data_IF_712111092657
#
_entry.id   IF_712111092657
#
_cell.length_a   1.000
_cell.length_b   1.000
_cell.length_c   1.000
_cell.angle_alpha   90.00
_cell.angle_beta   90.00
_cell.angle_gamma   90.00
#
_symmetry.space_group_name_H-M   'P 1'
#
loop_
_entity.id
_entity.type
_entity.pdbx_description
1 polymer ?
#
# COMPACT_ATOMS: atom_id res chain seq x y z
N UNK A 1 39.37 -12.32 -2.17
CA UNK A 1 38.78 -11.58 -1.28
C UNK A 1 39.72 -11.82 -0.17
N UNK A 2 40.16 -11.04 0.90
CA UNK A 2 40.47 -11.06 2.54
C UNK A 2 40.03 -11.64 3.07
N UNK A 3 39.64 -12.86 3.39
CA UNK A 3 38.86 -13.49 4.77
C UNK A 3 38.19 -12.84 5.60
N UNK A 4 39.89 -12.65 6.34
CA UNK A 4 40.00 -11.82 7.82
C UNK A 4 39.05 -10.79 7.84
N UNK A 5 39.87 -9.66 6.93
CA UNK A 5 39.17 -8.40 6.58
C UNK A 5 37.67 -8.55 6.40
N UNK A 6 36.89 -9.59 5.38
CA UNK A 6 35.61 -9.51 5.44
C UNK A 6 35.17 -10.43 6.85
N UNK A 7 35.81 -11.16 7.33
CA UNK A 7 35.16 -11.41 8.73
C UNK A 7 34.99 -10.46 9.96
N UNK A 8 36.12 -9.26 9.72
CA UNK A 8 35.69 -8.12 10.85
C UNK A 8 34.92 -7.45 10.23
N UNK A 9 34.45 -6.79 8.88
CA UNK A 9 33.43 -6.27 8.29
C UNK A 9 32.25 -6.66 8.99
N UNK A 10 32.05 -8.41 8.70
CA UNK A 10 30.78 -9.20 9.24
C UNK A 10 30.58 -8.94 10.35
N UNK A 11 31.25 -9.08 11.37
CA UNK A 11 31.31 -8.74 12.92
C UNK A 11 31.03 -7.35 13.05
N UNK A 12 31.57 -6.41 12.60
CA UNK A 12 31.07 -5.22 12.66
C UNK A 12 29.66 -4.58 12.18
N UNK A 13 29.23 -5.08 11.45
CA UNK A 13 27.90 -5.48 11.14
C UNK A 13 27.05 -5.97 11.54
N UNK A 14 27.42 -6.89 12.32
CA UNK A 14 26.99 -7.94 13.36
C UNK A 14 25.79 -8.81 12.63
N UNK A 15 25.93 -9.97 13.05
CA UNK A 15 25.06 -10.99 12.45
C UNK A 15 23.78 -10.87 12.45
N UNK A 16 22.57 -11.95 12.42
CA UNK A 16 22.84 -11.91 10.95
C UNK A 16 23.19 -11.04 9.78
N UNK A 17 23.98 -11.86 8.58
CA UNK A 17 24.65 -10.72 7.41
C UNK A 17 23.50 -11.69 6.24
N UNK A 18 24.02 -10.87 4.72
CA UNK A 18 23.88 -11.15 3.57
C UNK A 18 24.87 -10.94 2.94
N UNK A 19 25.53 -11.96 2.11
CA UNK A 19 26.18 -11.83 1.39
C UNK A 19 26.10 -12.24 -0.16
N UNK A 20 26.02 -10.72 -0.90
CA UNK A 20 25.87 -10.32 -2.66
C UNK A 20 26.97 -10.43 -3.45
N UNK A 21 25.90 -11.06 -4.33
CA UNK A 21 26.77 -10.53 -5.78
C UNK A 21 27.27 -9.61 -5.80
N UNK A 22 28.43 -8.48 -6.62
CA UNK A 22 28.14 -7.21 -6.58
C UNK A 22 27.44 -7.08 -7.94
N UNK A 23 27.61 -8.02 -9.15
CA UNK A 23 27.29 -7.97 -10.30
C UNK A 23 25.84 -9.10 -10.63
N UNK A 24 24.67 -9.37 -9.46
CA UNK A 24 24.27 -9.54 -9.85
C UNK A 24 22.98 -9.10 -9.55
N UNK A 25 21.96 -10.14 -9.97
CA UNK A 25 20.11 -9.35 -9.94
C UNK A 25 19.17 -10.57 -10.03
N UNK A 26 17.67 -10.82 -9.66
CA UNK A 26 16.98 -11.51 -9.13
C UNK A 26 17.00 -12.43 -8.43
N UNK A 27 17.77 -12.21 -7.39
CA UNK A 27 17.72 -13.38 -5.81
C UNK A 27 18.92 -14.50 -6.28
N UNK A 28 19.96 -14.60 -7.02
CA UNK A 28 20.97 -15.62 -7.68
C UNK A 28 22.15 -15.00 -7.02
N UNK A 29 22.83 -15.50 -6.48
CA UNK A 29 24.29 -15.77 -5.33
C UNK A 29 24.09 -14.54 -3.95
N UNK A 30 23.04 -14.68 -3.57
CA UNK A 30 22.66 -14.42 -2.33
C UNK A 30 23.02 -15.80 -0.96
N UNK A 31 23.81 -15.29 0.27
CA UNK A 31 23.70 -16.02 1.22
C UNK A 31 23.28 -15.15 2.54
N UNK A 32 22.52 -16.12 3.25
CA UNK A 32 22.56 -15.47 4.58
C UNK A 32 23.53 -16.06 5.18
N UNK A 33 24.46 -15.67 6.17
CA UNK A 33 25.33 -16.35 7.33
C UNK A 33 24.69 -15.81 8.83
N UNK A 34 24.37 -16.60 9.78
CA UNK A 34 23.92 -16.46 10.96
C UNK A 34 24.55 -16.11 12.06
N UNK A 35 26.04 -16.30 11.71
CA UNK A 35 26.96 -16.50 12.35
C UNK A 35 27.90 -16.48 11.81
N UNK A 36 29.61 -16.38 13.01
CA UNK A 36 31.03 -16.24 12.50
C UNK A 36 31.09 -17.34 11.52
N UNK A 37 30.78 -18.53 12.39
CA UNK A 37 31.25 -20.40 11.97
C UNK A 37 30.60 -20.89 10.60
N UNK A 38 29.49 -19.74 9.96
CA UNK A 38 29.03 -20.45 8.59
C UNK A 38 30.05 -19.40 7.84
N UNK A 39 30.49 -18.58 7.88
CA UNK A 39 31.14 -17.51 6.95
C UNK A 39 31.61 -17.68 5.73
N UNK A 40 32.90 -18.51 6.27
CA UNK A 40 33.31 -19.37 4.88
C UNK A 40 32.85 -20.10 4.51
N UNK A 41 31.87 -20.92 4.58
CA UNK A 41 30.87 -21.91 3.82
C UNK A 41 30.19 -20.74 3.14
N UNK A 42 29.61 -20.40 3.37
CA UNK A 42 28.43 -19.31 3.05
C UNK A 42 29.32 -18.37 1.52
N UNK A 43 30.54 -17.75 2.07
CA UNK A 43 31.40 -16.93 1.25
C UNK A 43 31.66 -17.43 -0.27
N UNK A 44 32.36 -18.68 0.37
CA UNK A 44 32.82 -19.97 -1.12
C UNK A 44 31.50 -19.96 -1.39
N UNK A 45 30.05 -20.22 -1.67
CA UNK A 45 29.08 -20.46 -2.06
C UNK A 45 28.56 -19.52 -2.88
N UNK A 46 28.26 -17.94 -1.75
CA UNK A 46 28.01 -17.29 -2.77
C UNK A 46 28.93 -16.81 -4.07
N UNK A 47 30.56 -16.87 -3.81
CA UNK A 47 31.37 -15.92 -4.67
C UNK A 47 31.46 -17.43 -6.23
N UNK A 48 30.87 -18.59 -5.64
CA UNK A 48 30.63 -19.87 -6.59
C UNK A 48 29.44 -19.33 -8.10
N UNK A 49 28.53 -19.20 -6.92
CA UNK A 49 27.31 -18.81 -7.95
C UNK A 49 27.38 -17.42 -8.41
N UNK A 50 27.81 -16.94 -7.82
CA UNK A 50 28.38 -15.30 -8.91
C UNK A 50 28.85 -15.56 -10.06
N UNK A 51 29.88 -16.48 -9.75
CA UNK A 51 30.96 -17.00 -10.86
C UNK A 51 30.50 -17.28 -12.47
N UNK A 52 29.37 -18.57 -11.87
CA UNK A 52 29.18 -19.51 -12.52
C UNK A 52 27.84 -18.86 -13.28
N UNK A 53 26.84 -17.51 -12.29
CA UNK A 53 25.50 -17.00 -13.27
C UNK A 53 26.37 -15.49 -13.83
N UNK A 54 27.49 -15.34 -13.36
CA UNK A 54 27.60 -13.95 -14.14
C UNK A 54 29.41 -13.39 -14.39
N UNK A 55 29.71 -14.64 -14.42
CA UNK A 55 31.33 -14.37 -14.75
C UNK A 55 31.85 -13.48 -13.85
N UNK A 56 31.60 -13.23 -12.30
CA UNK A 56 32.16 -11.92 -11.69
C UNK A 56 32.29 -12.71 -9.99
N UNK A 57 33.27 -12.94 -9.51
CA UNK A 57 32.99 -13.36 -8.00
C UNK A 57 33.06 -12.35 -7.16
N UNK A 58 32.75 -11.75 -7.41
CA UNK A 58 33.17 -10.15 -6.38
C UNK A 58 31.62 -10.22 -5.56
N UNK A 59 31.48 -10.26 -4.59
CA UNK A 59 30.66 -10.12 -3.47
C UNK A 59 30.55 -8.87 -2.07
N UNK A 60 29.52 -8.10 -2.16
CA UNK A 60 30.12 -7.32 -0.73
C UNK A 60 28.75 -7.74 0.43
N UNK A 61 29.17 -7.45 1.68
CA UNK A 61 28.34 -7.71 2.76
C UNK A 61 27.18 -6.63 3.10
N UNK A 62 25.88 -6.75 3.46
CA UNK A 62 25.01 -6.10 4.10
C UNK A 62 24.33 -6.65 5.70
N UNK A 63 23.99 -6.21 6.62
CA UNK A 63 23.31 -5.88 7.20
C UNK A 63 22.21 -7.39 6.94
N UNK A 64 21.61 -8.76 7.44
CA UNK A 64 20.49 -9.03 7.17
C UNK A 64 18.87 -8.75 7.86
N UNK A 65 18.24 -8.34 7.71
CA UNK A 65 17.33 -8.23 8.56
C UNK A 65 15.73 -8.97 8.58
N UNK A 66 16.13 -9.78 9.57
CA UNK A 66 15.19 -10.95 9.73
C UNK A 66 13.47 -10.48 9.68
N UNK A 67 12.86 -9.42 10.31
CA UNK A 67 11.52 -8.81 10.12
C UNK A 67 11.60 -7.56 10.23
N UNK A 68 11.75 -7.18 8.84
CA UNK A 68 12.20 -5.58 8.54
C UNK A 68 10.48 -4.98 8.45
N UNK A 69 10.46 -4.03 9.06
CA UNK A 69 9.69 -3.08 9.17
C UNK A 69 10.32 -1.83 7.90
N UNK A 70 9.11 -1.67 7.22
CA UNK A 70 9.52 -0.18 6.30
C UNK A 70 8.67 1.29 6.96
N UNK A 71 9.66 2.07 7.33
CA UNK A 71 9.37 3.45 7.98
C UNK A 71 10.38 4.64 6.71
N UNK A 72 9.60 5.03 7.28
CA UNK A 72 9.81 6.79 6.26
C UNK A 72 9.82 7.64 6.86
N UNK A 73 10.46 8.43 6.10
CA UNK A 73 10.35 10.39 6.81
C UNK A 73 10.19 11.06 5.78
N UNK A 74 8.59 11.83 6.16
CA UNK A 74 8.31 13.37 5.42
C UNK A 74 9.64 13.96 5.33
N UNK A 75 10.10 14.74 4.71
CA UNK A 75 11.15 15.73 4.57
C UNK A 75 10.82 16.85 3.43
N UNK A 76 10.93 18.50 3.84
CA UNK A 76 10.48 19.44 3.10
C UNK A 76 11.43 20.31 3.43
N UNK A 77 11.66 20.85 2.42
CA UNK A 77 13.01 22.07 2.50
C UNK A 77 12.80 23.25 1.38
N UNK A 78 13.13 24.24 1.32
CA UNK A 78 13.06 25.52 0.79
C UNK A 78 14.27 25.84 0.19
N UNK A 79 14.09 26.90 -0.77
CA UNK A 79 15.39 27.46 -1.60
C UNK A 79 16.21 28.32 -0.46
N UNK A 80 15.89 28.66 0.46
CA UNK A 80 16.53 29.32 1.61
C UNK A 80 17.20 28.51 2.89
N UNK A 81 17.32 27.21 2.66
CA UNK A 81 18.12 26.52 3.76
C UNK A 81 17.58 26.22 4.58
N UNK A 82 15.99 26.03 4.50
CA UNK A 82 15.05 25.50 5.74
C UNK A 82 14.28 24.14 5.40
N UNK A 83 14.88 23.09 6.00
CA UNK A 83 14.94 21.63 6.03
C UNK A 83 14.20 21.54 7.30
N UNK A 84 12.85 20.42 7.23
CA UNK A 84 11.84 19.63 8.63
C UNK A 84 11.57 18.67 7.94
N UNK A 85 10.99 17.51 8.67
CA UNK A 85 10.81 16.44 8.72
C UNK A 85 9.33 16.54 9.28
N UNK A 86 7.89 16.07 8.32
CA UNK A 86 6.79 15.85 8.82
C UNK A 86 6.79 14.57 9.98
N UNK A 87 7.60 13.88 10.44
CA UNK A 87 7.42 12.93 11.32
C UNK A 87 7.22 11.79 10.32
N UNK A 88 7.00 10.51 10.59
CA UNK A 88 7.47 9.01 9.92
C UNK A 88 6.38 8.46 9.50
N UNK A 89 6.28 7.66 8.75
CA UNK A 89 4.92 6.33 8.00
C UNK A 89 5.27 5.45 8.11
N UNK A 90 4.25 4.40 8.57
CA UNK A 90 5.12 3.32 8.74
C UNK A 90 4.13 2.19 7.06
N UNK A 91 4.80 1.39 6.58
CA UNK A 91 4.31 1.35 5.50
C UNK A 91 4.95 -0.44 5.09
N UNK A 92 4.87 -1.08 6.27
CA UNK A 92 5.23 -2.65 6.53
C UNK A 92 4.22 -3.34 5.92
N UNK A 93 2.95 -3.37 5.65
CA UNK A 93 1.99 -3.92 5.03
C UNK A 93 2.43 -4.00 3.19
N UNK A 94 2.89 -5.00 2.80
CA UNK A 94 3.10 -4.61 1.33
C UNK A 94 3.21 -6.36 0.76
N UNK A 95 2.99 -6.69 -0.56
CA UNK A 95 2.84 -7.30 -1.48
C UNK A 95 4.29 -7.05 -2.46
N UNK A 96 5.03 -8.47 -2.54
CA UNK A 96 6.36 -8.06 -3.47
C UNK A 96 6.88 -6.56 -3.69
N UNK A 97 7.73 -6.08 -2.17
CA UNK A 97 7.79 -4.80 -2.31
C UNK A 97 6.82 -3.63 -2.67
N UNK A 98 5.75 -3.78 -2.82
CA UNK A 98 4.59 -3.16 -3.35
C UNK A 98 4.12 -2.62 -1.62
N UNK A 99 3.83 -1.79 -1.81
CA UNK A 99 3.00 -0.94 -0.76
C UNK A 99 1.34 -1.24 -0.83
N UNK A 100 0.76 -1.20 0.04
CA UNK A 100 -0.58 -1.36 0.03
C UNK A 100 -1.92 -0.81 1.35
N UNK A 101 -0.81 -1.00 2.12
CA UNK A 101 -1.75 -0.26 3.64
C UNK A 101 -0.35 0.49 4.52
N UNK A 102 -1.07 2.17 4.31
CA UNK A 102 0.01 2.88 5.14
C UNK A 102 -0.17 3.29 6.37
N UNK A 103 0.57 3.81 7.19
CA UNK A 103 -0.19 4.89 8.33
C UNK A 103 0.87 5.77 8.81
N UNK A 104 0.01 6.51 9.49
CA UNK A 104 1.34 8.04 10.24
C UNK A 104 0.15 8.50 11.30
N UNK A 105 1.15 8.31 12.81
CA UNK A 105 2.27 7.50 12.73
C UNK A 105 2.85 6.27 12.55
N UNK A 106 3.80 6.13 12.71
CA UNK A 106 4.23 3.96 13.19
C UNK A 106 3.89 3.95 14.87
N UNK A 107 2.93 2.58 14.61
CA UNK A 107 2.80 2.11 15.67
C UNK A 107 3.78 1.77 16.48
N UNK A 108 4.55 1.61 16.27
CA UNK A 108 5.96 1.07 17.50
C UNK A 108 7.76 2.38 17.46
N UNK A 109 7.38 2.93 16.86
CA UNK A 109 8.41 4.43 17.14
C UNK A 109 8.14 4.82 18.61
N UNK A 110 9.22 4.71 19.39
CA UNK A 110 9.24 5.38 20.49
C UNK A 110 9.47 6.95 19.69
N UNK A 111 9.15 7.90 21.03
CA UNK A 111 9.59 8.93 20.91
C UNK A 111 10.83 9.59 20.73
N UNK A 112 11.86 8.79 21.31
CA UNK A 112 13.43 8.67 20.90
C UNK A 112 13.72 8.46 19.79
N UNK A 113 13.54 7.21 19.18
CA UNK A 113 13.64 6.62 17.69
C UNK A 113 13.32 7.98 17.19
N UNK A 114 11.63 8.60 16.60
CA UNK A 114 11.21 8.98 15.58
C UNK A 114 12.27 10.31 15.90
N UNK A 115 12.77 11.12 16.71
CA UNK A 115 13.52 11.75 17.00
C UNK A 115 15.02 12.06 16.00
N UNK A 116 15.46 10.59 16.36
CA UNK A 116 16.51 10.11 15.56
C UNK A 116 16.60 10.16 14.48
N UNK A 117 15.54 9.11 14.01
CA UNK A 117 15.17 9.21 12.86
C UNK A 117 14.41 10.11 11.75
N UNK A 118 13.91 11.09 12.32
CA UNK A 118 13.43 12.19 11.79
C UNK A 118 14.91 13.60 11.55
N UNK A 119 15.48 13.60 12.35
CA UNK A 119 17.33 13.89 12.46
C UNK A 119 18.06 13.76 10.97
N UNK A 120 17.95 12.39 11.26
CA UNK A 120 18.81 11.50 10.02
C UNK A 120 18.19 11.92 8.75
N UNK A 121 16.81 11.82 8.46
CA UNK A 121 15.94 12.35 7.53
C UNK A 121 16.44 14.00 6.89
N UNK A 122 16.62 14.72 7.38
CA UNK A 122 16.70 16.26 7.53
C UNK A 122 18.27 16.05 7.31
N UNK A 123 19.10 15.64 8.20
CA UNK A 123 20.76 15.27 7.58
C UNK A 123 20.69 14.81 6.57
N UNK A 124 20.02 13.82 6.04
CA UNK A 124 20.64 13.12 4.54
C UNK A 124 20.14 14.74 3.66
N UNK A 125 18.71 15.11 3.58
CA UNK A 125 18.06 15.93 2.67
C UNK A 125 18.94 17.46 2.50
N UNK A 126 20.19 17.68 3.74
CA UNK A 126 20.64 18.86 3.59
C UNK A 126 21.88 18.33 3.29
N UNK A 127 22.42 17.47 3.36
CA UNK A 127 24.04 16.79 2.44
C UNK A 127 23.51 16.96 1.60
N UNK A 128 22.92 16.48 0.35
CA UNK A 128 22.20 16.91 -1.26
C UNK A 128 21.69 18.04 -1.16
N UNK A 129 21.28 19.03 -0.19
CA UNK A 129 20.99 20.65 -0.48
C UNK A 129 19.24 20.68 -1.34
N UNK A 130 18.94 19.42 -0.91
CA UNK A 130 17.65 19.34 -1.41
C UNK A 130 16.46 20.44 -0.54
N UNK A 131 15.84 20.66 -1.52
CA UNK A 131 14.46 21.47 -1.56
C UNK A 131 13.41 20.80 -2.12
N UNK A 132 11.94 21.35 -1.58
CA UNK A 132 10.89 20.34 -2.29
C UNK A 132 10.37 19.29 -1.31
N UNK A 133 9.32 18.60 -1.57
CA UNK A 133 9.08 17.50 -0.74
C UNK A 133 10.17 16.09 -1.21
N UNK A 134 10.27 15.45 -0.12
CA UNK A 134 10.97 14.33 -0.78
C UNK A 134 10.87 13.67 0.59
N UNK A 135 11.46 11.96 0.38
CA UNK A 135 11.19 10.74 1.46
C UNK A 135 12.39 10.28 1.67
N UNK A 136 12.89 10.01 3.18
CA UNK A 136 14.00 8.87 3.35
C UNK A 136 13.36 7.84 3.66
N UNK A 137 13.45 6.79 3.27
CA UNK A 137 12.91 5.57 3.76
C UNK A 137 14.53 4.56 4.24
N UNK A 138 13.98 4.06 5.45
CA UNK A 138 14.67 3.41 6.52
C UNK A 138 13.63 1.71 6.88
N UNK A 139 14.87 0.57 6.87
CA UNK A 139 14.86 -0.65 7.11
C UNK A 139 14.80 -0.74 8.45
N UNK A 140 13.91 -0.71 9.36
CA UNK A 140 13.47 -0.99 10.94
C UNK A 140 13.81 -2.69 11.38
N UNK A 141 14.67 -3.20 12.32
CA UNK A 141 14.65 -4.01 12.86
C UNK A 141 14.01 -4.37 13.91
N UNK A 142 13.83 -5.40 14.75
CA UNK A 142 13.14 -5.95 15.69
C UNK A 142 13.90 -5.20 17.19
N UNK A 143 15.01 -4.60 16.86
CA UNK A 143 15.41 -3.87 18.04
C UNK A 143 15.25 -2.71 18.05
N UNK A 144 14.41 -2.12 16.89
CA UNK A 144 14.35 -0.31 16.84
C UNK A 144 15.80 0.19 16.19
N UNK A 145 16.42 -1.01 15.95
CA UNK A 145 18.13 -0.39 15.00
C UNK A 145 17.33 0.51 13.72
N UNK A 146 17.98 1.28 12.77
CA UNK A 146 17.36 2.23 11.50
C UNK A 146 18.38 1.93 10.60
N UNK A 147 18.14 1.77 9.27
CA UNK A 147 18.91 1.77 8.42
C UNK A 147 18.50 2.57 6.82
N UNK A 148 19.55 3.23 6.54
CA UNK A 148 19.02 3.91 5.59
C UNK A 148 19.00 2.69 4.10
N UNK A 149 17.83 3.11 3.50
CA UNK A 149 17.52 2.19 2.41
C UNK A 149 17.83 3.36 0.88
N UNK A 150 17.09 4.00 1.22
CA UNK A 150 16.78 5.05 -0.05
C UNK A 150 16.29 6.16 0.50
N UNK A 151 16.07 7.72 -0.46
CA UNK A 151 15.54 8.80 -0.79
C UNK A 151 14.81 8.94 -1.80
N UNK A 152 13.02 9.10 -2.11
CA UNK A 152 12.61 9.12 -2.68
C UNK A 152 12.19 10.29 -3.18
N UNK A 153 13.11 11.49 -3.86
CA UNK A 153 13.01 13.11 -4.31
C UNK A 153 11.66 13.36 -5.24
N UNK A 154 10.84 12.83 -4.49
CA UNK A 154 9.33 13.35 -5.53
C UNK A 154 8.30 13.58 -4.02
N UNK A 155 7.24 13.86 -3.74
CA UNK A 155 5.81 13.49 -3.63
C UNK A 155 5.75 11.98 -3.49
N UNK A 156 5.13 11.03 -2.39
CA UNK A 156 4.99 9.83 -2.37
C UNK A 156 3.09 9.79 -2.59
N UNK A 157 2.77 8.83 -2.81
CA UNK A 157 1.28 8.25 -3.24
C UNK A 157 0.49 8.42 -1.15
N UNK A 158 1.27 8.37 -0.45
CA UNK A 158 0.86 7.87 0.71
C UNK A 158 1.07 9.22 1.84
N UNK A 159 1.56 10.20 1.08
CA UNK A 159 1.61 11.52 1.50
C UNK A 159 0.61 11.84 2.30
N UNK A 160 -0.81 11.67 2.06
CA UNK A 160 -2.29 12.18 3.21
C UNK A 160 -2.30 11.69 4.59
N UNK A 161 -1.80 10.90 5.07
CA UNK A 161 -1.59 10.21 6.05
C UNK A 161 -0.72 11.13 6.73
N UNK A 162 0.29 11.60 5.88
CA UNK A 162 1.02 12.82 6.80
C UNK A 162 0.73 14.54 6.72
N UNK A 163 -0.09 14.77 5.81
CA UNK A 163 -0.81 16.02 6.02
C UNK A 163 -1.91 15.87 7.10
N UNK A 164 -2.92 14.50 6.99
CA UNK A 164 -3.93 14.37 7.82
C UNK A 164 -3.28 14.68 9.74
N UNK A 165 -2.44 14.19 10.07
CA UNK A 165 -1.78 14.29 10.96
C UNK A 165 -0.94 15.64 11.31
N UNK A 166 -0.58 15.99 10.32
CA UNK A 166 0.19 17.41 10.61
C UNK A 166 -0.37 18.91 10.54
N UNK A 167 -1.28 18.77 9.56
CA UNK A 167 -2.48 19.37 9.12
C UNK A 167 -1.66 20.24 8.03
N UNK A 168 -0.80 19.76 7.38
CA UNK A 168 0.31 20.68 6.43
C UNK A 168 -0.31 20.05 4.76
N UNK A 169 -0.61 20.82 4.37
CA UNK A 169 -0.65 20.49 2.28
C UNK A 169 0.42 20.54 2.37
N UNK A 170 0.72 19.02 1.99
CA UNK A 170 2.75 19.07 1.13
C UNK A 170 2.76 19.46 -0.17
N UNK A 171 1.29 19.47 -1.09
CA UNK A 171 0.95 19.78 -2.69
C UNK A 171 1.61 21.33 -2.60
N UNK A 172 0.27 22.12 -1.98
CA UNK A 172 0.59 23.40 -1.92
C UNK A 172 1.84 23.87 -1.18
N UNK A 173 2.62 23.43 -0.45
CA UNK A 173 3.98 23.60 0.11
C UNK A 173 4.70 23.39 -0.90
N UNK A 174 4.58 22.00 -2.15
CA UNK A 174 5.60 21.98 -3.20
C UNK A 174 5.53 23.25 -4.20
N UNK A 175 4.21 23.82 -4.71
CA UNK A 175 4.11 24.71 -5.10
C UNK A 175 4.59 26.32 -4.69
N UNK A 176 4.81 26.52 -3.56
CA UNK A 176 4.98 27.99 -2.84
C UNK A 176 6.44 27.84 -2.86
N UNK A 177 7.22 26.68 -2.53
CA UNK A 177 9.09 26.16 -2.44
C UNK A 177 9.55 26.59 -3.93
N UNK A 178 8.30 25.86 -5.00
CA UNK A 178 9.09 26.14 -6.38
C UNK A 178 8.98 28.26 -6.67
N UNK A 179 7.93 28.59 -5.94
CA UNK A 179 7.65 30.02 -6.13
C UNK A 179 9.05 30.71 -5.38
N UNK A 180 9.90 29.69 -4.31
CA UNK A 180 10.89 30.94 -3.92
C UNK A 180 10.63 31.23 -2.53
N UNK A 181 9.29 31.07 -2.37
CA UNK A 181 8.77 31.06 -0.74
C UNK A 181 9.45 30.64 0.02
N UNK A 182 9.59 30.93 1.65
CA UNK A 182 10.41 30.43 2.82
C UNK A 182 9.05 29.60 3.18
N UNK A 183 9.17 28.25 3.80
CA UNK A 183 8.84 27.80 4.28
C UNK A 183 8.27 28.67 5.77
N UNK A 184 6.51 28.49 5.99
CA UNK A 184 5.77 29.34 6.67
C UNK A 184 5.97 28.39 7.85
N UNK A 185 6.74 27.91 8.68
CA UNK A 185 6.81 27.00 9.74
C UNK A 185 8.32 26.25 10.12
N UNK A 186 8.71 25.91 11.44
CA UNK A 186 10.25 25.82 11.70
C UNK A 186 9.75 24.18 12.42
N UNK A 187 10.79 23.71 12.22
CA UNK A 187 10.66 21.75 13.10
C UNK A 187 9.75 21.94 14.74
N UNK A 188 9.96 22.83 15.62
CA UNK A 188 8.93 23.45 16.45
C UNK A 188 7.76 23.73 16.55
N UNK A 189 6.90 24.25 15.31
CA UNK A 189 5.79 24.28 15.10
C UNK A 189 5.05 23.00 14.89
N UNK A 190 5.67 22.19 14.46
CA UNK A 190 5.19 21.15 13.93
C UNK A 190 4.95 19.78 15.02
N UNK A 191 3.69 19.68 14.96
CA UNK A 191 2.68 18.73 15.69
C UNK A 191 2.13 17.64 15.25
N UNK A 192 2.79 16.38 15.87
CA UNK A 192 1.32 15.45 15.47
C UNK A 192 0.24 15.15 16.54
N UNK A 193 -1.02 15.24 15.87
CA UNK A 193 -2.84 15.40 16.13
C UNK A 193 -3.65 13.61 15.45
N UNK A 194 -3.86 13.24 15.77
CA UNK A 194 -4.25 11.55 15.56
C UNK A 194 -3.78 10.64 15.34
N UNK A 195 -4.18 9.90 14.23
CA UNK A 195 -3.73 8.66 13.61
C UNK A 195 -4.37 8.58 12.32
N UNK A 196 -3.61 8.49 10.97
CA UNK A 196 -3.99 8.36 9.51
C UNK A 196 -3.79 6.94 9.38
N UNK A 197 -4.53 6.34 8.01
CA UNK A 197 -4.11 4.75 7.34
C UNK A 197 -5.00 5.55 6.27
N UNK A 198 -3.90 4.65 5.26
CA UNK A 198 -4.49 4.94 3.87
C UNK A 198 -4.61 3.30 2.81
N UNK A 199 -4.93 3.18 2.15
CA UNK A 199 -5.62 1.92 1.53
C UNK A 199 -5.38 2.10 0.17
N UNK A 200 -4.51 1.56 -0.50
CA UNK A 200 -4.45 1.10 -1.99
C UNK A 200 -5.27 0.76 -2.28
N UNK A 201 -6.70 1.42 -3.37
CA UNK A 201 -7.44 0.97 -3.93
C UNK A 201 -7.17 0.72 -5.32
N UNK A 202 -6.68 -0.40 -5.50
CA UNK A 202 -6.27 -0.96 -6.72
C UNK A 202 -7.28 -2.51 -7.10
N UNK A 203 -7.28 -2.13 -8.77
CA UNK A 203 -7.93 -3.30 -9.67
C UNK A 203 -7.07 -4.27 -9.73
N UNK A 204 -7.07 -5.36 -8.41
CA UNK A 204 -7.02 -6.80 -8.41
C UNK A 204 -7.55 -7.39 -7.45
N UNK A 205 -7.52 -8.71 -7.45
CA UNK A 205 -7.90 -9.70 -6.90
C UNK A 205 -7.11 -10.56 -6.22
N UNK A 206 -7.43 -10.25 -4.85
CA UNK A 206 -6.64 -10.78 -3.64
C UNK A 206 -6.60 -12.19 -3.60
N UNK A 207 -8.26 -12.79 -3.87
CA UNK A 207 -8.59 -14.38 -4.21
C UNK A 207 -7.40 -14.83 -5.09
N UNK A 208 -7.16 -14.42 -6.03
CA UNK A 208 -6.37 -14.62 -6.98
C UNK A 208 -4.80 -14.10 -7.12
N UNK A 209 -4.17 -14.39 -6.54
CA UNK A 209 -2.94 -13.65 -5.92
C UNK A 209 -2.81 -12.64 -6.07
N UNK A 210 -3.84 -11.32 -5.94
CA UNK A 210 -3.41 -10.01 -6.70
C UNK A 210 -3.35 -9.79 -7.97
N UNK A 211 -4.05 -10.84 -8.87
CA UNK A 211 -4.05 -10.19 -10.23
C UNK A 211 -5.18 -9.23 -10.80
N UNK A 212 -4.27 -8.55 -11.45
CA UNK A 212 -4.90 -7.08 -12.13
C UNK A 212 -6.22 -7.82 -13.03
N UNK A 213 -7.70 -6.96 -12.22
CA UNK A 213 -8.46 -7.32 -13.12
C UNK A 213 -9.45 -5.61 -13.88
N UNK A 214 -9.08 -5.84 -14.57
CA UNK A 214 -9.62 -5.01 -15.90
C UNK A 214 -11.05 -5.22 -16.30
N UNK A 215 -11.54 -3.85 -16.50
CA UNK A 215 -12.75 -4.09 -16.79
C UNK A 215 -13.36 -2.46 -16.70
N UNK A 216 -14.58 -2.30 -16.84
CA UNK A 216 -15.41 -1.16 -16.63
C UNK A 216 -16.20 -0.77 -15.22
N UNK A 217 -15.89 0.33 -14.71
CA UNK A 217 -16.54 0.53 -12.98
C UNK A 217 -18.54 0.77 -13.33
N UNK A 218 -19.18 -0.38 -13.17
CA UNK A 218 -20.27 -0.38 -13.53
C UNK A 218 -21.45 0.73 -12.07
N UNK A 219 -20.11 0.25 -10.95
CA UNK A 219 -20.97 1.24 -9.69
C UNK A 219 -19.42 1.83 -9.14
N UNK A 220 -19.97 3.09 -8.94
CA UNK A 220 -18.30 3.37 -8.11
C UNK A 220 -18.95 4.46 -7.37
N UNK A 221 -19.51 4.35 -5.97
CA UNK A 221 -19.70 5.35 -4.91
C UNK A 221 -18.70 5.33 -3.77
N UNK A 222 -18.36 6.46 -3.69
CA UNK A 222 -17.45 6.88 -2.65
C UNK A 222 -17.80 6.77 -1.30
N UNK A 223 -17.05 6.12 -0.11
CA UNK A 223 -17.58 6.83 1.33
C UNK A 223 -17.29 7.95 1.61
N UNK A 224 -18.09 8.57 2.42
CA UNK A 224 -18.71 9.92 2.92
C UNK A 224 -18.30 9.69 4.82
N UNK A 225 -18.01 11.31 4.72
CA UNK A 225 -18.07 11.17 6.12
C UNK A 225 -17.15 11.89 7.27
N UNK A 226 -17.23 12.33 8.46
CA UNK A 226 -15.86 12.47 9.09
C UNK A 226 -14.86 11.71 9.05
N UNK A 227 -13.74 12.73 9.21
CA UNK A 227 -12.18 11.74 8.99
C UNK A 227 -11.96 10.38 7.93
N UNK A 228 -13.09 10.63 6.80
CA UNK A 228 -12.76 9.83 5.45
C UNK A 228 -12.51 10.98 4.46
N UNK A 229 -11.20 9.99 3.59
CA UNK A 229 -10.91 11.07 1.98
C UNK A 229 -10.44 10.03 1.48
N UNK A 230 -10.74 10.46 0.17
CA UNK A 230 -10.36 9.69 -1.29
C UNK A 230 -9.99 10.63 -2.19
N UNK A 231 -9.12 10.12 -2.43
CA UNK A 231 -8.45 10.93 -3.51
C UNK A 231 -8.72 9.79 -4.76
N UNK A 232 -8.57 10.50 -6.32
CA UNK A 232 -9.20 9.38 -7.40
C UNK A 232 -9.19 10.71 -8.54
N UNK A 233 -8.84 8.95 -9.40
CA UNK A 233 -8.99 9.76 -10.73
C UNK A 233 -9.86 8.75 -11.60
N UNK A 234 -10.66 8.33 -11.48
CA UNK A 234 -11.84 7.81 -11.85
C UNK A 234 -13.31 7.56 -11.95
N UNK A 235 -14.09 8.33 -12.74
CA UNK A 235 -15.45 7.88 -12.54
C UNK A 235 -16.59 6.77 -13.03
N UNK A 236 -17.50 6.92 -12.54
CA UNK A 236 -18.55 5.07 -12.75
C UNK A 236 -18.62 5.16 -14.41
N UNK A 237 -18.26 4.01 -14.68
CA UNK A 237 -18.78 3.97 -16.36
C UNK A 237 -17.38 4.05 -16.76
N UNK A 238 -16.14 4.20 -16.59
CA UNK A 238 -15.25 4.80 -16.70
C UNK A 238 -14.60 3.16 -17.22
N UNK A 239 -13.46 3.28 -17.81
CA UNK A 239 -12.67 1.41 -17.92
C UNK A 239 -11.37 1.69 -17.47
N UNK A 240 -11.02 0.73 -16.55
CA UNK A 240 -9.59 0.62 -15.81
C UNK A 240 -8.48 -0.59 -17.05
N UNK A 241 -7.95 0.53 -17.95
CA UNK A 241 -7.09 0.14 -18.81
C UNK A 241 -5.91 -1.36 -18.02
N UNK A 242 -5.60 -1.90 -18.98
CA UNK A 242 -4.33 -2.81 -18.67
C UNK A 242 -2.77 -2.03 -18.81
N UNK A 243 -3.15 -0.62 -19.49
CA UNK A 243 -1.75 0.09 -19.59
C UNK A 243 -1.13 0.79 -18.51
N UNK A 244 -1.77 1.01 -17.26
CA UNK A 244 -1.18 1.67 -16.29
C UNK A 244 -1.20 0.80 -15.01
N UNK A 245 -1.20 1.38 -14.15
CA UNK A 245 -1.01 1.11 -12.68
C UNK A 245 -2.70 0.66 -12.12
N UNK A 246 -2.52 -0.75 -11.75
CA UNK A 246 -4.08 -0.80 -11.67
C UNK A 246 -4.73 0.17 -10.17
N UNK A 247 -3.52 0.62 -9.52
CA UNK A 247 -4.62 2.12 -8.68
C UNK A 247 -5.35 3.02 -9.06
N UNK A 248 -6.56 2.94 -8.86
CA UNK A 248 -7.58 3.70 -9.24
C UNK A 248 -7.73 4.97 -8.29
N UNK A 249 -7.79 4.52 -6.96
CA UNK A 249 -7.70 5.80 -6.16
C UNK A 249 -7.20 5.22 -4.92
N UNK A 250 -7.23 5.88 -3.59
CA UNK A 250 -6.34 5.93 -2.14
C UNK A 250 -7.98 6.41 -1.56
N UNK A 251 -8.02 5.54 -0.42
CA UNK A 251 -8.92 5.39 1.01
C UNK A 251 -8.02 5.77 2.02
N UNK A 252 -8.31 6.99 2.60
CA UNK A 252 -7.71 7.65 3.57
C UNK A 252 -8.69 7.79 4.94
N UNK A 253 -8.44 7.00 5.93
CA UNK A 253 -9.12 7.56 7.10
C UNK A 253 -8.17 8.27 8.05
N UNK A 254 -8.99 8.88 9.03
CA UNK A 254 -8.49 9.46 10.35
C UNK A 254 -9.17 9.64 11.47
N UNK A 255 -8.35 9.27 12.48
CA UNK A 255 -9.07 9.18 13.76
C UNK A 255 -8.14 10.51 14.98
N UNK A 256 -9.28 10.16 16.11
CA UNK A 256 -8.39 10.77 17.55
C UNK A 256 -7.26 9.90 17.83
N UNK A 257 -7.34 8.67 17.43
CA UNK A 257 -6.44 7.20 17.84
C UNK A 257 -6.15 6.54 16.70
N UNK A 258 -5.23 5.67 16.95
CA UNK A 258 -4.96 4.42 15.56
C UNK A 258 -6.21 3.45 16.03
N UNK A 259 -7.16 3.47 16.93
CA UNK A 259 -8.48 2.27 16.87
C UNK A 259 -9.41 2.98 16.32
N UNK A 260 -9.67 4.44 16.31
CA UNK A 260 -11.13 5.45 15.75
C UNK A 260 -10.61 5.35 13.93
N UNK A 261 -9.21 5.47 13.77
CA UNK A 261 -8.66 5.32 12.50
C UNK A 261 -8.76 3.99 11.61
N UNK A 262 -8.71 2.98 12.48
CA UNK A 262 -9.01 1.72 11.98
C UNK A 262 -10.73 0.94 12.27
N UNK A 263 -11.14 1.66 12.91
CA UNK A 263 -13.06 1.36 12.79
C UNK A 263 -13.45 2.30 11.41
N UNK A 264 -13.19 3.33 11.14
CA UNK A 264 -13.34 4.27 10.37
C UNK A 264 -13.25 3.56 8.94
N UNK A 265 -11.82 3.17 8.78
CA UNK A 265 -11.19 2.71 7.84
C UNK A 265 -11.85 1.04 7.65
N UNK A 266 -12.81 0.30 8.25
CA UNK A 266 -13.26 -0.86 8.08
C UNK A 266 -14.75 -0.51 7.71
N UNK A 267 -15.40 0.78 8.28
CA UNK A 267 -16.61 1.29 8.21
C UNK A 267 -16.64 1.95 6.59
N UNK A 268 -15.57 2.88 6.18
CA UNK A 268 -15.68 3.51 5.11
C UNK A 268 -15.04 1.87 3.48
N UNK A 269 -14.65 1.47 4.03
CA UNK A 269 -14.47 -0.29 3.22
C UNK A 269 -16.18 -0.75 2.89
N UNK A 270 -16.85 -0.68 3.69
CA UNK A 270 -18.24 -1.18 3.66
C UNK A 270 -18.76 -0.72 3.13
N UNK A 271 -18.84 0.60 3.19
CA UNK A 271 -19.44 1.96 2.26
C UNK A 271 -19.08 1.77 0.94
N UNK A 272 -17.96 1.74 0.75
CA UNK A 272 -17.52 2.11 -0.63
C UNK A 272 -17.75 0.79 -1.80
N UNK A 273 -18.56 1.06 -2.48
CA UNK A 273 -19.39 0.56 -3.50
C UNK A 273 -18.85 0.68 -4.91
N UNK A 274 -18.22 -0.63 -5.54
CA UNK A 274 -17.36 -0.70 -6.64
C UNK A 274 -17.45 -2.00 -7.22
N UNK A 275 -18.56 -2.05 -8.21
CA UNK A 275 -18.56 -3.50 -9.19
C UNK A 275 -18.21 -3.09 -10.65
N UNK A 276 -17.76 -4.43 -11.36
CA UNK A 276 -17.77 -4.24 -12.70
C UNK A 276 -15.85 -5.18 -12.77
N UNK A 277 -14.99 -4.96 -11.22
CA UNK A 277 -13.58 -5.24 -11.52
C UNK A 277 -13.70 -5.79 -9.22
N UNK A 278 -12.67 -6.67 -9.65
CA UNK A 278 -12.58 -6.76 -8.52
C UNK A 278 -11.01 -6.00 -7.74
N UNK A 279 -11.61 -5.68 -6.18
CA UNK A 279 -10.65 -4.93 -5.74
C UNK A 279 -9.93 -5.44 -5.14
N UNK A 280 -8.26 -4.64 -4.31
CA UNK A 280 -8.10 -4.86 -3.12
C UNK A 280 -8.67 -4.41 -1.65
N UNK A 281 -10.05 -4.15 -1.63
CA UNK A 281 -10.48 -3.30 -0.40
C UNK A 281 -11.01 -4.36 0.72
N UNK A 282 -11.01 -5.87 0.41
CA UNK A 282 -11.37 -6.55 1.02
C UNK A 282 -9.84 -7.21 2.00
N UNK A 283 -8.96 -7.33 0.92
CA UNK A 283 -7.57 -7.59 1.50
C UNK A 283 -7.39 -6.22 2.97
N UNK A 284 -7.66 -4.97 2.13
CA UNK A 284 -7.27 -4.02 3.01
C UNK A 284 -8.43 -4.50 4.58
N UNK A 285 -9.79 -4.54 4.35
CA UNK A 285 -10.78 -4.90 5.26
C UNK A 285 -9.92 -6.19 6.55
N UNK A 286 -9.58 -7.08 5.59
CA UNK A 286 -8.86 -8.19 6.45
C UNK A 286 -7.75 -7.76 7.19
N UNK A 287 -6.90 -6.88 6.57
CA UNK A 287 -5.80 -5.81 7.53
C UNK A 287 -6.09 -5.63 8.83
N UNK A 288 -6.90 -4.44 8.63
CA UNK A 288 -7.88 -3.95 9.93
C UNK A 288 -7.96 -4.34 10.82
N UNK A 289 -8.73 -5.91 10.55
CA UNK A 289 -8.95 -7.11 11.85
C UNK A 289 -8.18 -7.84 11.98
N UNK A 290 -6.97 -7.80 11.46
CA UNK A 290 -5.77 -9.17 11.79
C UNK A 290 -5.04 -8.14 13.51
N UNK A 291 -4.91 -9.48 14.03
CA UNK A 291 -4.66 -9.34 15.63
C UNK A 291 -2.97 -8.32 15.14
N UNK A 292 -2.50 -9.36 14.30
CA UNK A 292 -0.87 -9.00 14.07
C UNK A 292 -0.64 -7.14 13.92
N UNK A 293 -2.05 -6.58 13.10
CA UNK A 293 -2.07 -5.09 12.40
C UNK A 293 -2.36 -4.41 13.76
N UNK A 294 -3.26 -4.48 14.54
CA UNK A 294 -4.39 -4.13 15.38
C UNK A 294 -3.46 -4.22 16.61
N UNK A 295 -2.21 -5.15 16.81
CA UNK A 295 -0.82 -4.85 18.03
C UNK A 295 -0.13 -3.98 17.64
N UNK A 296 0.10 -3.69 16.36
CA UNK A 296 1.36 -3.20 15.30
C UNK A 296 2.73 -4.15 15.47
N UNK A 297 2.49 -5.13 15.67
CA UNK A 297 3.26 -6.49 15.91
C UNK A 297 3.63 -6.96 14.46
N UNK A 298 4.01 -6.38 13.46
CA UNK A 298 3.34 -6.79 11.97
C UNK A 298 5.04 -6.11 11.36
N UNK A 299 5.46 -6.93 9.60
CA UNK A 299 6.87 -6.11 8.99
C UNK A 299 6.28 -6.75 7.72
N UNK A 300 7.43 -6.42 7.02
CA UNK A 300 6.92 -6.88 5.35
C UNK A 300 6.38 -7.69 5.14
N UNK A 301 6.47 -8.74 5.82
CA UNK A 301 6.14 -10.47 5.53
C UNK A 301 4.98 -10.34 5.71
N UNK A 302 4.05 -9.53 6.40
CA UNK A 302 2.84 -9.83 6.70
C UNK A 302 2.07 -10.09 5.57
N UNK A 303 1.78 -10.62 4.63
CA UNK A 303 1.25 -10.71 3.58
C UNK A 303 1.56 -12.49 3.24
N UNK A 304 2.22 -12.61 3.10
CA UNK A 304 3.13 -14.05 3.47
C UNK A 304 2.73 -15.07 4.57
N UNK A 305 3.00 -14.32 5.58
CA UNK A 305 2.57 -14.59 6.95
C UNK A 305 1.12 -15.43 7.55
N UNK A 306 0.19 -14.09 7.05
CA UNK A 306 -0.75 -13.90 7.68
C UNK A 306 -2.14 -14.12 6.75
N UNK A 307 -1.47 -13.98 5.22
CA UNK A 307 -3.04 -13.97 4.09
C UNK A 307 -2.54 -15.02 3.77
N UNK A 308 -3.93 -15.62 3.50
CA UNK A 308 -4.62 -16.67 2.61
C UNK A 308 -5.80 -16.18 1.83
N UNK A 309 -5.89 -16.80 0.39
CA UNK A 309 -6.79 -16.33 -0.10
C UNK A 309 -8.60 -16.38 -0.02
N UNK A 310 -8.51 -18.13 0.84
CA UNK A 310 -9.58 -18.54 1.60
C UNK A 310 -10.20 -17.97 2.56
N UNK A 311 -9.52 -16.87 3.35
CA UNK A 311 -9.81 -15.84 4.27
C UNK A 311 -10.61 -15.09 4.42
N UNK A 312 -11.06 -14.66 2.43
CA UNK A 312 -11.60 -13.93 1.91
C UNK A 312 -13.06 -14.54 1.45
N UNK A 313 -13.49 -15.72 1.83
CA UNK A 313 -14.24 -16.44 1.91
C UNK A 313 -15.50 -16.28 2.75
N UNK A 314 -16.56 -15.27 2.50
CA UNK A 314 -17.46 -15.57 3.16
C UNK A 314 -18.32 -16.55 3.48
N UNK A 315 -18.60 -17.00 4.47
CA UNK A 315 -19.42 -18.32 4.95
C UNK A 315 -20.81 -17.41 5.34
N UNK A 316 -21.25 -17.20 3.87
CA UNK A 316 -22.55 -16.13 4.27
C UNK A 316 -23.37 -17.01 5.43
N UNK A 317 -24.47 -16.49 6.15
CA UNK A 317 -25.39 -16.86 7.12
C UNK A 317 -26.35 -17.85 6.25
N UNK A 318 -26.85 -19.38 6.71
CA UNK A 318 -27.43 -20.13 6.28
C UNK A 318 -28.81 -19.15 5.34
N UNK A 319 -28.79 -17.69 6.29
CA UNK A 319 -30.32 -17.51 5.77
C UNK A 319 -29.94 -16.30 4.56
N UNK A 320 -28.81 -16.08 4.65
CA UNK A 320 -28.20 -14.78 3.18
C UNK A 320 -28.40 -15.76 2.18
N UNK A 321 -27.82 -17.39 2.22
CA UNK A 321 -27.76 -18.04 1.00
C UNK A 321 -29.35 -18.37 0.73
N UNK A 322 -30.15 -18.63 1.54
CA UNK A 322 -31.88 -18.47 0.84
C UNK A 322 -32.12 -17.29 0.86
N UNK A 323 -31.77 -16.61 1.34
CA UNK A 323 -32.41 -15.30 0.86
C UNK A 323 -32.04 -14.73 -0.99
N UNK A 324 -30.26 -15.36 -1.05
CA UNK A 324 -29.56 -14.71 -2.49
C UNK A 324 -30.56 -16.44 -3.44
N UNK A 325 -30.97 -17.32 -3.02
CA UNK A 325 -30.87 -18.27 -3.71
C UNK A 325 -32.76 -18.31 -4.00
N UNK A 326 -33.13 -17.72 -3.01
CA UNK A 326 -34.52 -17.17 -3.59
C UNK A 326 -34.92 -15.91 -4.33
N UNK A 327 -33.93 -14.60 -4.29
CA UNK A 327 -34.22 -13.86 -4.98
C UNK A 327 -33.45 -14.16 -6.41
N UNK A 328 -32.57 -14.93 -6.69
CA UNK A 328 -31.88 -15.92 -7.42
C UNK A 328 -32.82 -16.25 -8.47
N UNK A 329 -33.60 -17.27 -7.83
CA UNK A 329 -35.38 -18.01 -8.22
C UNK A 329 -36.34 -17.14 -8.77
N UNK A 330 -36.56 -15.45 -8.16
CA UNK A 330 -37.45 -14.88 -8.37
C UNK A 330 -37.18 -13.83 -9.87
N UNK A 331 -35.82 -13.88 -9.94
CA UNK A 331 -34.97 -13.05 -11.30
C UNK A 331 -35.38 -13.87 -11.85
N UNK A 332 -34.76 -15.23 -12.28
CA UNK A 332 -34.67 -16.23 -13.03
C UNK A 332 -36.29 -16.37 -13.69
N UNK A 333 -37.59 -16.40 -12.87
CA UNK A 333 -38.47 -16.80 -13.09
C UNK A 333 -39.41 -15.64 -13.42
N UNK A 334 -38.87 -14.43 -12.97
CA UNK A 334 -39.33 -13.13 -13.75
C UNK A 334 -38.98 -12.72 -15.04
N UNK A 335 -37.49 -13.51 -15.85
CA UNK A 335 -37.44 -12.90 -17.09
C UNK A 335 -38.01 -14.24 -18.05
N UNK A 336 -38.30 -15.21 -17.68
CA UNK A 336 -39.16 -16.53 -18.10
C UNK A 336 -40.82 -16.43 -17.77
N UNK A 337 -41.06 -15.36 -16.95
CA UNK A 337 -42.34 -14.96 -17.28
C UNK A 337 -42.36 -13.45 -19.09
N UNK A 338 -41.15 -12.76 -18.97
CA UNK A 338 -41.24 -11.67 -19.72
C UNK A 338 -41.03 -12.58 -21.34
N UNK A 339 -40.12 -13.55 -21.66
CA UNK A 339 -40.23 -14.50 -22.67
C UNK A 339 -41.33 -15.46 -23.06
N UNK A 340 -42.39 -15.70 -22.09
CA UNK A 340 -43.50 -16.75 -22.47
C UNK A 340 -44.66 -15.48 -22.87
N UNK A 341 -44.57 -14.05 -22.99
CA UNK A 341 -45.62 -13.61 -23.78
C UNK A 341 -46.01 -12.92 -24.49
N UNK A 342 -44.87 -13.37 -25.84
CA UNK A 342 -45.30 -13.15 -27.01
C UNK A 342 -44.89 -14.50 -27.67
N UNK A 343 -46.04 -15.04 -27.45
CA UNK A 343 -47.01 -15.86 -28.83
C UNK A 343 -48.73 -15.81 -29.08
N UNK A 344 -48.59 -15.80 -29.89
CA UNK A 344 -50.36 -15.34 -30.74
C UNK A 344 -51.62 -15.75 -30.18
N UNK A 345 -52.55 -14.22 -29.88
CA UNK A 345 -53.36 -14.20 -29.69
C UNK A 345 -53.97 -13.01 -30.23
N UNK A 346 -55.03 -13.01 -30.86
CA UNK A 346 -55.54 -12.02 -32.08
C UNK A 346 -55.43 -11.01 -31.18
N UNK A 347 -55.48 -9.45 -31.44
CA UNK A 347 -55.78 -8.35 -30.95
C UNK A 347 -56.91 -8.15 -31.59
N UNK A 348 -57.81 -7.47 -30.80
CA UNK A 348 -59.62 -7.12 -32.11
C UNK A 348 -59.00 -5.88 -32.58
N UNK A 349 -59.25 -5.72 -33.77
CA UNK A 349 -59.31 -4.76 -34.77
C UNK A 349 -60.08 -3.77 -33.94
N UNK A 350 -59.38 -2.70 -33.64
CA UNK A 350 -60.37 -1.23 -33.47
C UNK A 350 -61.03 -0.90 -34.61
N UNK A 351 -62.49 -0.83 -34.11
CA UNK A 351 -63.59 -0.34 -34.63
C UNK A 351 -63.53 0.76 -36.06
N UNK A 352 -62.38 1.73 -35.45
CA UNK A 352 -62.13 2.43 -36.19
C UNK A 352 -61.11 2.48 -37.73
N UNK A 353 -60.36 1.49 -37.33
CA UNK A 353 -59.63 0.76 -38.84
C UNK A 353 -60.49 -0.08 -39.46
N UNK A 354 -61.94 -0.70 -39.09
CA UNK A 354 -62.23 -1.28 -40.13
C UNK A 354 -63.34 -0.43 -41.11
N UNK A 355 -63.87 0.89 -40.54
CA UNK A 355 -64.20 1.98 -41.04
C UNK A 355 -64.21 2.34 -42.25
N UNK A 356 -62.27 2.97 -42.53
CA UNK A 356 -62.12 3.03 -44.00
C UNK A 356 -61.55 2.36 -45.10
N UNK A 357 -61.89 1.34 -44.77
CA UNK A 357 -61.72 0.13 -46.15
C UNK A 357 -62.50 -0.11 -46.83
N UNK A 358 -63.86 0.55 -46.64
CA UNK A 358 -65.08 0.85 -47.37
C UNK A 358 -65.21 2.11 -47.68
N UNK A 359 -64.80 2.41 -49.05
CA UNK A 359 -64.44 3.39 -49.57
C UNK A 359 -65.05 2.83 -51.39
#
# INVERSE_FOLDING_TARGET
TDRTAAKQVAAEVGYPILIKASAGGGGKGMRVVNSESEFDEQLERAQSEALASFGDDAVFIEKYITSPKHIEIQVLGDQHGNIVHLFERECSIQRRHQKLVEEAPSAVLTPEIRERMGQCAVDVARACGYYGAGTVEFIVDENLDFYFLEMNTRLQVEHPVTELITGVDLVKQMIFVAEGKELPFRQEDLKMTGHAIESRVCAEDPRNNFLPDVGTLHTYVRPQGNGVRVDDGIEQGQAIPIYYDAMFAKLVTYGEDRTEAIEKMIRAIDEFQISGVATTLPFCKFVMQHEAFLSGNFDTRFVGLHFKPELLDEHPDPIERILAAALAVRVLSGEKKAQTSADAGSAPVSHWKANRLRA
#
